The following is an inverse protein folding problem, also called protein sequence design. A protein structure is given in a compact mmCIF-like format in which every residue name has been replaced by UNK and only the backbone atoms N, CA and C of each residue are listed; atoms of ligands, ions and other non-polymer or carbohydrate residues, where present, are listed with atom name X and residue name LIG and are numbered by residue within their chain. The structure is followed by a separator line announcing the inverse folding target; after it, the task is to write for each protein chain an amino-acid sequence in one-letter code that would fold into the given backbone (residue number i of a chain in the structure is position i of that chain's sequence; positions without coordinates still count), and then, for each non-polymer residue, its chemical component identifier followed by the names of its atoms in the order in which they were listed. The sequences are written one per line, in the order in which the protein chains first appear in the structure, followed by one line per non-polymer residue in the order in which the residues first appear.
data_IF_641513745904
#
_entry.id   IF_641513745904
#
_cell.length_a   1.000
_cell.length_b   1.000
_cell.length_c   1.000
_cell.angle_alpha   90.00
_cell.angle_beta   90.00
_cell.angle_gamma   90.00
#
_symmetry.space_group_name_H-M   'P 1'
#
loop_
_entity.id
_entity.type
_entity.pdbx_description
1 polymer ?
#
# COMPACT_ATOMS: atom_id res chain seq x y z
N UNK A 1 -4.10 0.68 -13.82
CA UNK A 1 -4.14 1.56 -12.63
C UNK A 1 -3.63 0.71 -11.37
N UNK A 2 -2.80 1.21 -10.44
CA UNK A 2 -2.10 1.13 -9.14
C UNK A 2 -2.54 1.11 -8.03
N UNK A 3 -2.51 0.54 -7.17
CA UNK A 3 -2.82 0.60 -5.70
C UNK A 3 -1.31 -0.10 -4.67
N UNK A 4 -1.67 1.41 -3.98
CA UNK A 4 -0.43 1.39 -3.00
C UNK A 4 -1.13 0.50 -1.45
N UNK A 5 -0.31 0.05 -1.19
CA UNK A 5 0.04 -0.53 0.69
C UNK A 5 1.19 0.05 1.50
N UNK A 6 1.22 0.34 2.17
CA UNK A 6 1.66 0.83 3.42
C UNK A 6 2.38 -0.30 4.24
N UNK A 7 3.98 -0.08 3.98
CA UNK A 7 4.96 -1.80 4.72
C UNK A 7 5.86 -1.21 5.63
N UNK A 8 5.80 -1.15 6.88
CA UNK A 8 6.63 -1.06 8.04
C UNK A 8 8.06 -2.05 8.10
N UNK A 9 7.03 -3.11 8.05
CA UNK A 9 8.36 -4.12 8.70
C UNK A 9 9.54 -4.44 7.86
N UNK A 10 10.68 -4.12 8.46
CA UNK A 10 11.91 -4.38 7.82
C UNK A 10 12.39 -5.69 6.77
N UNK A 11 11.86 -7.11 7.96
CA UNK A 11 12.08 -8.46 7.22
C UNK A 11 11.51 -8.51 5.55
N UNK A 12 10.59 -7.44 4.81
CA UNK A 12 10.49 -7.98 3.85
C UNK A 12 11.39 -7.42 2.89
N UNK A 13 12.99 -6.73 3.08
CA UNK A 13 14.22 -6.67 2.80
C UNK A 13 15.21 -7.66 2.26
N UNK A 14 15.42 -8.00 1.65
CA UNK A 14 16.69 -9.29 1.49
C UNK A 14 16.36 -10.01 0.89
N UNK A 15 17.01 -10.94 0.30
CA UNK A 15 17.33 -12.27 -0.59
C UNK A 15 16.83 -13.66 -0.44
N UNK A 16 16.50 -13.54 0.94
CA UNK A 16 16.02 -15.13 1.95
C UNK A 16 14.63 -15.17 1.97
N UNK A 17 13.75 -16.21 2.59
CA UNK A 17 12.60 -16.50 2.37
C UNK A 17 12.37 -15.57 3.65
N UNK A 18 11.27 -14.65 3.24
CA UNK A 18 10.09 -13.74 4.38
C UNK A 18 10.13 -14.13 5.49
N UNK A 19 10.03 -13.85 6.84
CA UNK A 19 10.10 -14.16 7.66
C UNK A 19 7.98 -13.95 8.12
N UNK A 20 8.16 -14.47 9.29
CA UNK A 20 6.30 -14.63 9.42
C UNK A 20 6.06 -12.98 10.19
N UNK A 21 6.89 -12.35 10.74
CA UNK A 21 6.54 -10.89 11.04
C UNK A 21 6.43 -10.17 9.97
N UNK A 22 6.68 -10.16 8.35
CA UNK A 22 6.80 -9.69 7.71
C UNK A 22 5.34 -9.74 6.63
N UNK A 23 5.49 -11.50 6.64
CA UNK A 23 3.91 -12.05 6.06
C UNK A 23 2.51 -11.11 6.92
N UNK A 24 3.09 -11.44 8.25
CA UNK A 24 1.72 -10.61 9.00
C UNK A 24 1.56 -9.28 9.07
N UNK A 25 2.30 -8.80 8.66
CA UNK A 25 1.82 -7.68 7.72
C UNK A 25 0.74 -7.19 6.36
N UNK A 26 0.56 -8.04 6.19
CA UNK A 26 -0.85 -8.50 5.29
C UNK A 26 -2.21 -8.65 5.66
N UNK A 27 -2.37 -7.66 6.60
CA UNK A 27 -3.02 -8.09 8.04
C UNK A 27 -4.70 -8.50 6.84
N UNK A 28 -5.36 -9.77 6.90
CA UNK A 28 -6.55 -9.68 5.79
C UNK A 28 -7.74 -9.77 6.99
N UNK A 29 -8.65 -8.74 6.74
CA UNK A 29 -9.52 -8.47 7.73
C UNK A 29 -10.82 -8.51 6.94
N UNK A 30 -11.37 -9.74 7.52
CA UNK A 30 -13.37 -9.88 6.43
C UNK A 30 -12.81 -10.53 5.13
N UNK A 31 -12.28 -10.98 5.08
CA UNK A 31 -11.66 -11.55 3.63
C UNK A 31 -10.81 -10.16 2.54
N UNK A 32 -10.74 -8.63 3.41
CA UNK A 32 -10.30 -7.79 2.31
C UNK A 32 -8.66 -7.42 3.32
N UNK A 33 -7.95 -7.13 2.00
CA UNK A 33 -6.68 -6.42 2.20
C UNK A 33 -6.38 -5.00 1.85
N UNK A 34 -6.30 -4.38 2.59
CA UNK A 34 -6.58 -2.71 2.42
C UNK A 34 -5.33 -2.34 1.36
N UNK A 35 -6.39 -1.38 0.33
CA UNK A 35 -5.19 -1.04 -0.57
C UNK A 35 -5.53 0.66 -1.16
N UNK A 36 -4.92 1.34 -1.55
CA UNK A 36 -5.48 2.66 -2.25
C UNK A 36 -5.10 2.74 -3.73
N UNK A 37 -6.61 3.43 -4.06
CA UNK A 37 -6.24 3.76 -5.60
C UNK A 37 -5.58 4.55 -5.82
N UNK A 38 -4.48 4.74 -6.81
CA UNK A 38 -3.62 6.05 -7.27
C UNK A 38 -4.54 6.19 -8.58
N UNK A 39 -5.02 7.56 -8.91
CA UNK A 39 -5.69 7.53 -10.09
C UNK A 39 -4.27 7.92 -11.18
N UNK A 40 -3.26 8.51 -11.23
CA UNK A 40 -2.45 8.81 -12.03
C UNK A 40 -0.96 8.48 -11.19
N UNK A 41 -0.34 7.26 -11.02
CA UNK A 41 0.91 6.74 -10.69
C UNK A 41 2.27 7.33 -11.29
N UNK A 42 2.02 8.36 -12.24
CA UNK A 42 3.01 8.95 -13.33
C UNK A 42 2.85 10.45 -12.34
N UNK A 43 2.01 10.92 -11.80
CA UNK A 43 1.76 12.48 -11.30
C UNK A 43 1.95 12.48 -9.86
N UNK A 44 3.01 12.69 -9.27
CA UNK A 44 3.59 12.94 -8.11
C UNK A 44 3.47 13.24 -7.43
N UNK A 45 2.22 14.04 -7.53
CA UNK A 45 0.97 14.45 -6.64
C UNK A 45 0.28 13.85 -6.04
N UNK A 46 -0.84 13.29 -6.73
CA UNK A 46 -1.06 11.96 -6.38
C UNK A 46 -0.98 10.91 -5.93
N UNK A 47 0.25 10.73 -6.03
CA UNK A 47 1.09 9.41 -5.16
C UNK A 47 1.62 9.82 -4.19
N UNK A 48 1.78 11.30 -3.78
CA UNK A 48 1.65 11.78 -2.65
C UNK A 48 0.49 12.10 -1.42
N UNK A 49 -0.50 12.31 -1.84
CA UNK A 49 -1.54 12.47 -1.00
C UNK A 49 -2.18 10.95 -0.66
N UNK A 50 -1.79 10.02 -1.48
CA UNK A 50 -1.84 8.47 -0.90
C UNK A 50 -1.15 8.34 0.12
N UNK A 51 -0.46 8.82 -0.03
CA UNK A 51 1.28 8.86 0.98
C UNK A 51 0.93 9.48 2.53
N UNK A 52 0.18 10.88 2.09
CA UNK A 52 -0.63 11.26 3.61
C UNK A 52 -1.37 10.72 4.18
N UNK A 53 -2.11 10.37 2.85
CA UNK A 53 -3.61 9.51 4.06
C UNK A 53 -3.02 8.27 4.90
N UNK A 54 -1.95 7.35 4.17
CA UNK A 54 -1.48 6.37 4.81
C UNK A 54 -1.21 6.95 6.16
N UNK A 55 -0.07 8.12 5.90
CA UNK A 55 0.30 8.88 7.13
C UNK A 55 -0.91 8.89 8.54
N UNK A 56 -2.10 9.07 7.82
CA UNK A 56 -2.74 9.92 9.10
C UNK A 56 -3.42 8.71 9.18
N UNK A 57 -3.64 7.87 9.04
CA UNK A 57 -4.75 6.41 9.53
C UNK A 57 -4.09 7.05 10.93
N UNK A 58 -2.34 6.69 11.57
CA UNK A 58 -2.48 6.61 12.60
C UNK A 58 -2.37 7.99 13.67
N UNK A 59 -1.99 7.98 14.82
CA UNK A 59 -1.95 9.54 15.46
C UNK A 59 -0.35 9.62 15.50
N UNK A 60 0.24 8.50 15.68
CA UNK A 60 1.89 8.71 15.03
C UNK A 60 2.35 8.70 13.90
N UNK A 61 3.19 9.61 13.39
CA UNK A 61 3.72 9.59 12.09
C UNK A 61 5.14 8.90 12.43
N UNK A 62 5.02 8.14 11.21
CA UNK A 62 6.12 6.87 11.15
C UNK A 62 6.70 6.89 10.05
N UNK A 63 8.02 6.78 9.77
CA UNK A 63 8.78 6.42 8.38
C UNK A 63 7.65 4.89 7.69
N UNK A 64 7.86 4.94 6.43
CA UNK A 64 7.29 3.26 6.04
C UNK A 64 7.47 3.67 4.43
N UNK A 65 7.60 2.54 3.68
CA UNK A 65 7.64 2.20 2.25
C UNK A 65 5.95 2.39 1.75
N UNK A 66 6.15 2.42 0.86
CA UNK A 66 4.85 2.21 -0.33
C UNK A 66 4.44 1.38 -1.28
N UNK A 67 4.43 0.21 -1.64
CA UNK A 67 4.25 -0.45 -2.50
C UNK A 67 3.03 0.05 -3.44
N UNK A 68 3.62 -0.22 -4.70
CA UNK A 68 2.62 -0.07 -5.81
C UNK A 68 2.36 -1.24 -6.65
N UNK A 69 1.08 -1.58 -5.92
CA UNK A 69 1.10 -3.29 -7.02
C UNK A 69 0.20 -2.95 -7.81
N UNK A 70 0.27 -3.79 -8.93
CA UNK A 70 -0.58 -3.81 -10.51
C UNK A 70 -1.42 -4.87 -10.28
N UNK A 71 -2.56 -4.90 -10.51
CA UNK A 71 -3.65 -6.37 -10.30
C UNK A 71 -3.32 -7.02 -11.55
N UNK A 72 -3.21 -6.05 -13.03
CA UNK A 72 -2.95 -7.03 -14.17
C UNK A 72 -1.65 -7.73 -14.68
N UNK A 73 -0.93 -7.38 -13.55
CA UNK A 73 0.96 -8.32 -12.96
C UNK A 73 0.52 -9.29 -12.48
N UNK A 74 -0.27 -8.89 -11.40
CA UNK A 74 -0.97 -9.93 -10.35
C UNK A 74 -1.18 -11.07 -11.28
N UNK A 75 -2.35 -11.14 -11.63
CA UNK A 75 -3.29 -11.73 -12.56
C UNK A 75 -2.65 -12.54 -13.55
N UNK A 76 -1.20 -12.29 -14.24
CA UNK A 76 -0.70 -12.16 -14.90
C UNK A 76 0.09 -13.54 -14.56
N UNK A 77 0.89 -13.12 -13.49
CA UNK A 77 1.92 -13.93 -12.78
C UNK A 77 1.24 -15.17 -11.71
N UNK A 78 0.10 -15.46 -11.47
CA UNK A 78 -0.33 -15.74 -10.44
C UNK A 78 -2.02 -17.01 -10.67
N UNK A 79 -2.26 -16.55 -12.48
CA UNK A 79 -3.74 -16.99 -12.88
C UNK A 79 -4.89 -16.40 -11.57
N UNK A 80 -4.80 -15.58 -11.18
CA UNK A 80 -5.49 -15.10 -10.33
C UNK A 80 -6.17 -13.72 -10.35
N UNK A 81 -7.72 -14.02 -10.69
CA UNK A 81 -8.24 -12.61 -10.99
C UNK A 81 -8.67 -11.85 -9.37
N UNK A 82 -8.40 -10.73 -9.33
CA UNK A 82 -8.66 -10.17 -8.30
C UNK A 82 -9.62 -9.53 -8.44
N UNK A 83 -10.50 -9.41 -6.94
CA UNK A 83 -11.91 -8.81 -7.26
C UNK A 83 -11.69 -8.02 -6.07
N UNK A 84 -12.35 -6.50 -6.15
CA UNK A 84 -12.26 -5.67 -5.28
C UNK A 84 -13.70 -5.32 -4.39
N UNK A 85 -13.31 -4.54 -3.21
CA UNK A 85 -14.91 -4.17 -2.45
C UNK A 85 -14.46 -2.81 -2.77
N UNK A 86 -15.19 -2.00 -2.67
CA UNK A 86 -15.18 -0.68 -2.22
C UNK A 86 -15.48 -0.41 -0.76
N UNK A 87 -14.95 0.68 0.37
CA UNK A 87 -15.10 0.78 1.67
C UNK A 87 -14.11 2.25 1.72
N UNK A 88 -14.90 3.16 2.02
CA UNK A 88 -14.04 4.43 2.11
C UNK A 88 -13.12 4.45 3.58
N UNK A 89 -11.94 5.02 3.21
CA UNK A 89 -10.63 4.67 4.17
C UNK A 89 -10.88 5.56 5.66
N UNK A 90 -10.44 4.85 6.48
CA UNK A 90 -10.29 5.38 7.55
C UNK A 90 -8.75 6.28 7.95
N UNK A 91 -9.00 7.22 7.43
CA UNK A 91 -7.66 8.57 7.68
C UNK A 91 -8.05 9.98 7.90
N UNK A 92 -7.46 10.18 8.48
CA UNK A 92 -7.63 12.16 9.01
C UNK A 92 -7.66 12.96 7.43
N UNK A 93 -7.53 12.29 6.68
CA UNK A 93 -6.89 12.53 5.28
C UNK A 93 -8.27 12.73 4.64
N UNK A 94 -8.95 13.34 4.70
CA UNK A 94 -10.38 12.63 4.53
C UNK A 94 -10.65 12.96 2.77
N UNK A 95 -10.13 13.77 2.06
CA UNK A 95 -9.72 14.26 0.88
C UNK A 95 -9.71 13.28 -0.41
N UNK A 96 -9.05 11.83 0.29
CA UNK A 96 -8.97 10.97 -0.84
C UNK A 96 -9.35 9.74 -0.14
N UNK A 97 -10.65 9.50 1.07
CA UNK A 97 -10.98 8.65 2.08
C UNK A 97 -11.74 7.64 0.91
N UNK A 98 -12.20 8.19 -0.28
CA UNK A 98 -12.68 7.16 -1.36
C UNK A 98 -12.34 6.25 -2.46
N UNK A 99 -10.72 6.53 -2.05
CA UNK A 99 -9.52 5.92 -3.02
C UNK A 99 -9.49 4.64 -2.33
N UNK A 100 -9.57 4.77 -0.96
CA UNK A 100 -9.24 3.08 -0.81
C UNK A 100 -10.66 1.90 -1.14
N UNK A 101 -10.18 1.09 -1.18
CA UNK A 101 -10.62 0.06 -1.37
C UNK A 101 -9.99 -1.81 -0.83
N UNK A 102 -10.63 -2.56 -0.94
CA UNK A 102 -10.17 -3.83 -0.32
C UNK A 102 -9.90 -5.13 -1.88
N UNK A 103 -8.33 -5.62 -1.67
CA UNK A 103 -8.81 -6.53 -2.69
C UNK A 103 -9.28 -7.51 -1.90
N UNK A 104 -10.11 -8.65 -2.59
CA UNK A 104 -10.73 -9.81 -1.60
C UNK A 104 -9.69 -10.69 -2.06
N UNK A 105 -9.25 -11.69 -0.58
CA UNK A 105 -8.53 -12.69 0.04
C UNK A 105 -8.94 -13.58 0.17
N UNK A 106 -9.32 -14.41 -0.15
CA UNK A 106 -9.92 -16.00 0.40
C UNK A 106 -9.32 -16.75 0.75
N UNK A 107 -7.93 -17.35 0.35
CA UNK A 107 -7.18 -18.21 0.42
C UNK A 107 -6.18 -18.16 0.69
N UNK A 108 -5.26 -19.15 1.83
CA UNK A 108 -4.16 -18.41 2.37
C UNK A 108 -3.14 -18.97 0.79
N UNK A 109 -3.13 -19.36 -0.04
CA UNK A 109 -2.43 -19.18 -1.37
C UNK A 109 -2.09 -17.77 -2.19
N UNK A 110 -3.37 -17.15 -1.95
CA UNK A 110 -3.83 -16.07 -2.25
C UNK A 110 -2.59 -14.41 -1.33
N UNK A 111 -3.01 -14.75 -0.34
CA UNK A 111 -1.45 -14.40 0.81
C UNK A 111 -0.72 -14.81 0.38
N UNK A 112 -0.13 -15.85 0.25
CA UNK A 112 1.23 -16.11 -0.19
C UNK A 112 1.62 -15.61 -1.78
N UNK A 113 0.78 -15.50 -2.82
CA UNK A 113 1.02 -14.64 -3.86
C UNK A 113 1.67 -13.20 -3.60
N UNK A 114 0.77 -12.85 -2.84
CA UNK A 114 0.57 -11.27 -2.52
C UNK A 114 2.00 -10.91 -1.74
N UNK A 115 2.32 -11.37 -0.87
CA UNK A 115 3.91 -11.93 -0.13
C UNK A 115 4.81 -11.86 -0.95
N UNK A 116 4.90 -13.05 -2.31
CA UNK A 116 5.74 -13.04 -2.96
C UNK A 116 5.86 -11.91 -4.01
N UNK A 117 4.64 -11.16 -4.38
CA UNK A 117 4.92 -10.41 -5.37
C UNK A 117 5.20 -8.83 -4.37
N UNK A 118 4.92 -8.98 -2.92
CA UNK A 118 5.50 -7.55 -2.65
C UNK A 118 6.97 -7.90 -2.59
N UNK A 119 7.41 -8.56 -2.11
CA UNK A 119 8.47 -9.11 -1.47
C UNK A 119 9.84 -8.79 -3.35
N UNK A 120 8.86 -9.13 -4.28
CA UNK A 120 9.51 -9.07 -5.57
C UNK A 120 10.22 -7.37 -5.93
N UNK A 121 8.51 -6.51 -5.41
CA UNK A 121 8.65 -5.10 -5.80
C UNK A 121 9.97 -4.61 -4.79
N UNK A 122 9.92 -4.91 -3.78
CA UNK A 122 10.92 -4.14 -2.66
C UNK A 122 12.37 -4.63 -3.48
N UNK A 123 12.18 -5.51 -3.88
CA UNK A 123 13.56 -6.48 -3.66
C UNK A 123 14.35 -6.12 -5.15
N UNK A 124 13.79 -6.54 -6.30
CA UNK A 124 13.56 -6.80 -7.59
C UNK A 124 13.53 -5.94 -8.53
N UNK A 125 12.16 -4.98 -8.12
CA UNK A 125 11.51 -4.03 -9.05
C UNK A 125 11.56 -2.89 -8.60
N UNK A 126 11.94 -2.71 -7.60
CA UNK A 126 11.90 -1.10 -6.90
C UNK A 126 10.70 -0.42 -7.42
N UNK A 127 9.44 -1.04 -7.59
CA UNK A 127 7.92 -0.34 -7.76
C UNK A 127 7.52 -0.04 -6.12
N UNK A 128 8.32 1.33 -5.72
CA UNK A 128 7.95 1.56 -4.39
C UNK A 128 8.23 2.85 -4.02
N UNK A 129 7.77 3.53 -3.13
CA UNK A 129 8.24 4.98 -2.44
C UNK A 129 9.08 4.98 -1.06
N UNK A 130 9.88 5.81 -0.91
CA UNK A 130 10.29 5.71 0.54
C UNK A 130 9.50 7.02 1.13
N UNK A 131 9.21 7.39 1.94
CA UNK A 131 8.74 8.48 3.48
C UNK A 131 9.17 8.46 4.35
N UNK A 132 10.25 9.09 4.77
CA UNK A 132 10.26 9.82 5.76
C UNK A 132 9.95 10.77 7.19
N UNK A 133 9.90 10.59 7.99
CA UNK A 133 8.81 12.01 9.31
C UNK A 133 9.08 12.89 8.47
N UNK A 134 10.78 13.78 8.11
CA UNK A 134 10.83 15.02 7.56
C UNK A 134 9.64 15.12 6.59
N UNK A 135 9.88 14.54 5.41
CA UNK A 135 9.04 14.65 4.68
C UNK A 135 7.27 14.29 4.68
N UNK A 136 7.08 13.65 5.43
CA UNK A 136 5.49 13.43 5.65
C UNK A 136 5.17 15.04 6.37
N UNK A 137 5.39 15.45 7.12
CA UNK A 137 5.71 16.49 8.13
C UNK A 137 5.59 17.73 6.73
N UNK A 138 6.04 17.86 5.83
CA UNK A 138 5.88 18.41 4.81
C UNK A 138 4.73 18.56 3.77
N UNK A 139 4.47 16.96 3.62
CA UNK A 139 3.27 17.11 2.88
C UNK A 139 2.03 17.24 3.74
N UNK A 140 1.98 16.72 4.94
CA UNK A 140 1.36 17.50 5.66
C UNK A 140 0.61 19.23 5.89
N UNK A 141 2.00 19.70 6.18
CA UNK A 141 1.85 21.44 5.69
C UNK A 141 1.44 22.18 4.43
N UNK A 142 2.10 21.49 3.70
CA UNK A 142 1.82 21.90 2.58
C UNK A 142 -0.04 21.74 2.10
N UNK A 143 -0.36 20.13 2.26
CA UNK A 143 -2.15 20.09 2.03
C UNK A 143 -3.15 20.91 3.41
N UNK A 144 -2.48 21.19 4.17
CA UNK A 144 -2.97 22.13 5.56
C UNK A 144 -3.48 23.85 4.71
N UNK A 145 -2.21 24.22 3.85
CA UNK A 145 -2.30 25.07 3.24
C UNK A 145 -3.41 25.38 2.10
N UNK A 146 -3.59 24.34 1.51
CA UNK A 146 -4.59 23.86 0.25
C UNK A 146 -5.94 23.69 0.99
N UNK A 147 -6.10 23.31 2.29
CA UNK A 147 -7.49 23.66 3.27
C UNK A 147 -8.20 24.42 3.63
#
# INVERSE_FOLDING_TARGET
MLYARKITEDGWFGTDALDADSISELNVDNHGLSVWKIQDASDKLDVDKIALALAMINHKVEEFYMVLLDPAGIEAKYKWALAFTAQPGDTHYSQVKDEHINFVVETFWEIGYLSEYIHDLLNDNRHYRYYDVIRLRQLAYDAAKEG
#
